data_IF_815247609181
#
_entry.id   IF_815247609181
#
_cell.length_a   1.000
_cell.length_b   1.000
_cell.length_c   1.000
_cell.angle_alpha   90.00
_cell.angle_beta   90.00
_cell.angle_gamma   90.00
#
_symmetry.space_group_name_H-M   'P 1'
#
loop_
_entity.id
_entity.type
_entity.pdbx_description
1 polymer ?
#
# COMPACT_ATOMS: atom_id res chain seq x y z
N UNK A 1 4.27 -3.33 -13.08
CA UNK A 1 5.38 -4.39 -12.04
C UNK A 1 4.73 -4.62 -11.04
N UNK A 2 4.99 -5.88 -10.37
CA UNK A 2 4.72 -6.87 -9.20
C UNK A 2 5.52 -5.88 -7.91
N UNK A 3 5.09 -5.23 -7.18
CA UNK A 3 5.88 -4.85 -5.61
C UNK A 3 5.18 -5.33 -4.83
N UNK A 4 5.91 -5.67 -3.63
CA UNK A 4 5.11 -6.15 -1.64
C UNK A 4 4.67 -5.04 -1.14
N UNK A 5 3.86 -4.97 -0.46
CA UNK A 5 3.45 -3.73 0.29
C UNK A 5 4.30 -2.79 0.86
N UNK A 6 5.10 -3.74 1.52
CA UNK A 6 6.43 -3.28 2.31
C UNK A 6 7.90 -2.70 1.08
N UNK A 7 7.68 -2.90 0.23
CA UNK A 7 8.53 -2.25 -1.13
C UNK A 7 8.07 -1.13 -1.87
N UNK A 8 6.29 -0.92 -1.40
CA UNK A 8 5.77 0.12 -1.55
C UNK A 8 6.27 1.74 -1.41
N UNK A 9 6.55 3.01 -2.13
CA UNK A 9 6.93 3.87 -1.62
C UNK A 9 5.77 5.00 -1.71
N UNK A 10 6.44 6.61 -1.48
CA UNK A 10 5.20 7.77 -1.63
C UNK A 10 5.26 8.18 -2.99
N UNK A 11 4.36 8.65 -3.36
CA UNK A 11 4.28 9.01 -5.32
C UNK A 11 4.35 7.94 -6.21
N UNK A 12 4.47 6.44 -5.72
CA UNK A 12 4.45 5.84 -6.62
C UNK A 12 2.15 5.09 -7.22
N UNK A 13 2.48 4.75 -8.12
CA UNK A 13 0.76 4.51 -8.43
C UNK A 13 0.63 2.88 -8.60
N UNK A 14 -0.31 2.63 -8.10
CA UNK A 14 -1.00 1.54 -7.57
C UNK A 14 -2.24 1.51 -8.44
N UNK A 15 -2.29 0.14 -9.19
CA UNK A 15 -4.40 -0.21 -9.35
C UNK A 15 -4.82 -1.41 -8.43
N UNK A 16 -5.91 -0.18 -8.17
CA UNK A 16 -6.85 -0.97 -7.62
C UNK A 16 -8.03 -0.99 -7.85
N UNK A 17 -8.81 -2.38 -8.08
CA UNK A 17 -10.55 -1.75 -8.38
C UNK A 17 -10.44 -0.65 -10.10
N UNK A 18 -10.01 -1.15 -11.10
CA UNK A 18 -9.54 -0.50 -12.06
C UNK A 18 -9.32 0.85 -12.17
N UNK A 19 -9.26 1.50 -10.90
CA UNK A 19 -8.52 3.08 -10.44
C UNK A 19 -6.82 2.74 -10.63
N UNK A 20 -6.64 3.80 -10.48
CA UNK A 20 -4.92 4.30 -10.43
C UNK A 20 -4.86 5.37 -9.15
N UNK A 21 -4.43 4.48 -8.22
CA UNK A 21 -4.37 5.60 -6.95
C UNK A 21 -2.88 5.98 -6.74
N UNK A 22 -2.54 7.13 -5.82
CA UNK A 22 -0.99 7.32 -6.01
C UNK A 22 -1.31 7.40 -4.59
N UNK A 23 0.36 6.91 -4.12
CA UNK A 23 0.36 6.69 -2.65
C UNK A 23 0.76 7.89 -2.12
N UNK A 24 0.10 8.69 -0.86
CA UNK A 24 0.33 9.62 -0.12
C UNK A 24 1.24 9.58 1.47
N UNK A 25 0.91 8.00 1.61
CA UNK A 25 1.79 7.60 3.03
C UNK A 25 1.90 6.45 3.03
N UNK A 26 2.84 5.68 3.61
CA UNK A 26 2.90 4.22 4.04
C UNK A 26 3.56 3.86 5.53
N UNK A 27 2.63 3.55 6.13
CA UNK A 27 3.15 3.32 7.44
C UNK A 27 3.47 1.29 8.01
N UNK A 28 4.48 1.31 8.29
CA UNK A 28 4.69 -0.49 8.47
C UNK A 28 4.88 -0.11 10.03
N UNK A 29 4.04 -1.38 10.29
CA UNK A 29 3.73 -1.58 12.21
C UNK A 29 4.05 -3.34 11.92
N UNK A 30 4.57 -3.85 13.19
CA UNK A 30 4.76 -4.40 13.66
C UNK A 30 3.71 -5.41 14.77
N UNK A 31 3.55 -6.55 14.19
CA UNK A 31 1.91 -6.70 14.57
C UNK A 31 2.09 -8.30 15.36
N UNK A 32 1.72 -8.54 16.44
CA UNK A 32 1.81 -10.18 16.88
C UNK A 32 3.01 -10.37 17.63
N UNK A 33 3.23 -11.79 17.90
CA UNK A 33 3.84 -12.10 19.01
C UNK A 33 5.45 -12.63 18.25
N UNK A 34 4.97 -12.78 16.89
CA UNK A 34 5.72 -13.28 15.77
C UNK A 34 6.93 -12.97 14.33
N UNK A 35 6.72 -11.73 14.57
CA UNK A 35 7.08 -10.56 14.26
C UNK A 35 6.84 -10.21 12.30
N UNK A 36 5.41 -10.41 12.64
CA UNK A 36 4.50 -10.34 11.31
C UNK A 36 4.18 -8.48 11.12
N UNK A 37 4.07 -8.05 10.22
CA UNK A 37 4.01 -6.65 9.59
C UNK A 37 3.00 -6.49 8.54
N UNK A 38 2.26 -5.46 8.86
CA UNK A 38 1.15 -4.40 8.36
C UNK A 38 2.21 -3.48 7.57
N UNK A 39 1.09 -3.29 6.31
CA UNK A 39 1.19 -1.99 5.71
C UNK A 39 0.38 -1.41 5.77
N UNK A 40 0.34 0.09 6.23
CA UNK A 40 -0.88 0.60 6.17
C UNK A 40 -0.31 1.68 5.11
N UNK A 41 -1.31 1.77 3.99
CA UNK A 41 -1.02 2.57 2.41
C UNK A 41 -2.31 3.73 2.34
N UNK A 42 -1.67 4.35 2.50
CA UNK A 42 -2.72 6.10 2.18
C UNK A 42 -2.52 6.10 0.58
N UNK A 43 -3.62 6.32 -0.12
CA UNK A 43 -4.09 6.18 -0.85
C UNK A 43 -5.14 7.82 -1.58
N UNK A 44 -4.45 8.44 -2.65
CA UNK A 44 -5.65 9.45 -3.48
C UNK A 44 -5.37 9.24 -4.51
N UNK A 45 -6.77 9.22 -5.48
CA UNK A 45 -7.08 9.00 -7.02
C UNK A 45 -8.60 10.41 -6.43
N UNK A 46 -8.21 11.23 -7.73
CA UNK A 46 -9.32 12.43 -8.07
C UNK A 46 -9.73 13.01 -7.36
N UNK A 47 -9.04 13.27 -6.00
CA UNK A 47 -10.00 14.18 -4.62
C UNK A 47 -10.33 13.02 -3.79
N UNK A 48 -10.64 11.76 -4.14
CA UNK A 48 -10.92 10.86 -3.08
C UNK A 48 -9.72 10.44 -2.32
N UNK A 49 -9.93 10.09 -1.36
CA UNK A 49 -8.71 9.54 0.03
C UNK A 49 -9.17 8.31 0.34
N UNK A 50 -8.25 7.06 0.43
CA UNK A 50 -8.40 5.37 0.68
C UNK A 50 -7.56 4.68 1.62
N UNK A 51 -7.68 4.31 2.77
CA UNK A 51 -6.53 3.99 3.30
C UNK A 51 -6.56 2.53 3.43
N UNK A 52 -5.72 1.44 2.78
CA UNK A 52 -5.57 -0.08 3.22
C UNK A 52 -4.54 -0.49 3.81
N UNK A 53 -5.14 -1.58 4.53
CA UNK A 53 -4.22 -2.54 5.70
C UNK A 53 -3.68 -4.05 4.77
N UNK A 54 -3.20 -4.43 4.57
CA UNK A 54 -2.36 -5.46 3.94
C UNK A 54 -0.98 -5.80 5.04
N UNK A 55 -0.97 -7.16 4.91
CA UNK A 55 0.59 -7.96 5.51
C UNK A 55 1.49 -7.41 4.56
N UNK A 56 2.50 -7.27 4.83
CA UNK A 56 4.13 -6.45 4.80
C UNK A 56 4.09 -7.33 3.19
N UNK A 57 4.02 -8.36 3.28
CA UNK A 57 4.28 -9.24 1.94
C UNK A 57 3.13 -9.49 0.43
N UNK A 58 2.06 -8.73 0.68
CA UNK A 58 1.21 -8.62 0.09
C UNK A 58 1.16 -7.69 -1.44
N UNK A 59 1.29 -8.33 -2.78
CA UNK A 59 1.80 -7.88 -3.68
C UNK A 59 0.34 -6.88 -4.07
N UNK A 60 0.92 -5.96 -4.77
CA UNK A 60 0.52 -4.60 -5.85
C UNK A 60 0.70 -4.34 -7.21
N UNK A 61 -0.30 -4.18 -7.68
CA UNK A 61 0.46 -4.30 -9.19
C UNK A 61 0.82 -2.41 -9.23
N UNK A 62 2.13 -2.02 -9.88
CA UNK A 62 2.57 -0.78 -9.11
C UNK A 62 2.75 -0.60 -10.80
N UNK A 63 2.21 1.10 -11.25
CA UNK A 63 2.26 1.03 -12.49
C UNK A 63 3.48 1.94 -13.29
#
# INVERSE_FOLDING_TARGET
>A
MRKKASELQKGEQIKILDKVWTIEGIETSDIGKQGSKKCRIELSYSGEKMAIIRPAEYPFEVI
#
